data_IF_227632721951
#
_entry.id   IF_227632721951
#
_cell.length_a   1.000
_cell.length_b   1.000
_cell.length_c   1.000
_cell.angle_alpha   90.00
_cell.angle_beta   90.00
_cell.angle_gamma   90.00
#
_symmetry.space_group_name_H-M   'P 1'
#
loop_
_entity.id
_entity.type
_entity.pdbx_description
1 polymer ?
#
# COMPACT_ATOMS: atom_id res chain seq x y z
N UNK A 1 -0.64 17.29 22.59
CA UNK A 1 -0.25 16.59 21.50
C UNK A 1 0.60 17.36 20.72
N UNK A 2 1.69 17.93 20.57
CA UNK A 2 2.03 18.88 19.49
C UNK A 2 1.59 18.95 18.28
N UNK A 3 1.00 20.53 17.58
CA UNK A 3 0.48 20.37 16.35
C UNK A 3 1.72 20.07 15.25
N UNK A 4 3.16 20.53 15.63
CA UNK A 4 4.05 20.28 14.79
C UNK A 4 4.21 18.55 14.80
N UNK A 5 4.00 17.64 15.24
CA UNK A 5 4.40 16.38 15.50
C UNK A 5 3.78 15.58 14.77
N UNK A 6 2.28 16.15 15.08
CA UNK A 6 0.93 15.75 13.48
C UNK A 6 1.55 16.46 12.49
N UNK A 7 2.00 17.22 12.60
CA UNK A 7 2.32 18.15 10.75
C UNK A 7 3.58 17.19 9.93
N UNK A 8 4.58 16.66 10.85
CA UNK A 8 5.62 15.90 10.31
C UNK A 8 5.27 14.64 9.96
N UNK A 9 4.14 13.83 11.16
CA UNK A 9 3.62 12.38 10.18
C UNK A 9 3.30 12.44 8.97
N UNK A 10 2.14 13.83 8.52
CA UNK A 10 1.85 13.56 7.38
C UNK A 10 2.45 14.12 6.29
N UNK A 11 3.81 15.37 6.69
CA UNK A 11 4.35 15.15 5.58
C UNK A 11 5.22 14.28 5.35
N UNK A 12 5.82 13.33 6.13
CA UNK A 12 6.72 12.17 5.83
C UNK A 12 5.75 11.13 5.24
N UNK A 13 4.41 10.93 5.34
CA UNK A 13 3.46 9.84 4.39
C UNK A 13 3.56 10.66 2.95
N UNK A 14 3.27 12.12 2.92
CA UNK A 14 3.24 12.12 1.43
C UNK A 14 4.42 12.17 0.68
N UNK A 15 5.45 12.58 1.26
CA UNK A 15 7.24 11.51 0.82
C UNK A 15 7.21 10.59 0.50
N UNK A 16 6.21 9.32 1.76
CA UNK A 16 6.60 7.97 1.41
C UNK A 16 5.66 7.27 -0.26
N UNK A 17 4.66 8.41 0.08
CA UNK A 17 3.60 8.04 -1.60
C UNK A 17 3.87 8.73 -2.46
N UNK A 18 4.57 9.36 -2.44
CA UNK A 18 5.90 10.30 -3.72
C UNK A 18 6.54 9.35 -4.47
N UNK A 19 7.52 9.03 -3.17
CA UNK A 19 8.29 7.88 -3.49
C UNK A 19 8.15 6.77 -4.12
N UNK A 20 6.83 6.06 -3.45
CA UNK A 20 5.99 5.19 -3.82
C UNK A 20 5.74 5.03 -5.49
N UNK A 21 5.27 6.36 -6.14
CA UNK A 21 4.93 6.57 -7.54
C UNK A 21 6.25 6.54 -8.21
N UNK A 22 6.93 7.16 -7.51
CA UNK A 22 8.41 7.35 -8.44
C UNK A 22 8.71 6.12 -8.77
N UNK A 23 9.39 4.92 -7.64
CA UNK A 23 9.32 3.82 -7.89
C UNK A 23 8.25 2.75 -8.75
N UNK A 24 6.78 2.89 -8.97
CA UNK A 24 6.07 2.84 -9.83
C UNK A 24 6.13 3.06 -11.28
N UNK A 25 6.57 4.56 -11.38
CA UNK A 25 7.40 4.77 -12.64
C UNK A 25 8.15 4.50 -13.18
N UNK A 26 9.55 3.79 -12.43
CA UNK A 26 10.11 3.85 -12.33
C UNK A 26 10.24 1.49 -13.23
N UNK A 27 9.35 0.85 -12.64
CA UNK A 27 8.75 -0.56 -13.25
C UNK A 27 8.20 -0.16 -14.11
N UNK A 28 7.26 0.79 -14.59
CA UNK A 28 6.98 0.92 -15.44
C UNK A 28 7.91 1.50 -16.93
N UNK A 29 8.77 2.36 -16.60
CA UNK A 29 10.20 2.65 -17.44
C UNK A 29 10.52 1.29 -18.10
N UNK A 30 10.55 0.26 -17.19
CA UNK A 30 11.21 -1.34 -17.66
C UNK A 30 10.35 -1.82 -18.24
N UNK A 31 8.99 -1.30 -19.07
CA UNK A 31 8.44 -2.22 -19.20
C UNK A 31 8.75 -2.45 -21.33
N UNK A 32 8.57 -3.79 -21.62
CA UNK A 32 9.16 -4.31 -22.67
C UNK A 32 10.51 -4.80 -22.62
N UNK A 33 11.50 -4.21 -21.79
CA UNK A 33 12.84 -4.09 -21.93
C UNK A 33 13.20 -5.24 -20.94
N UNK A 34 12.84 -5.48 -19.82
CA UNK A 34 12.65 -6.26 -18.53
C UNK A 34 11.36 -7.05 -17.94
N UNK A 35 11.67 -8.93 -17.49
CA UNK A 35 10.97 -9.52 -17.55
C UNK A 35 10.40 -8.73 -16.11
N UNK A 36 9.04 -8.52 -15.77
CA UNK A 36 8.24 -8.26 -14.23
C UNK A 36 9.15 -9.08 -13.24
N UNK A 37 9.45 -10.52 -13.22
CA UNK A 37 10.15 -10.74 -11.80
C UNK A 37 11.23 -10.15 -11.99
N UNK A 38 12.35 -10.00 -12.81
CA UNK A 38 13.56 -9.56 -12.82
C UNK A 38 13.35 -8.25 -12.09
N UNK A 39 12.24 -7.19 -12.17
CA UNK A 39 12.08 -5.84 -11.57
C UNK A 39 11.84 -5.88 -9.92
N UNK A 40 10.91 -6.85 -9.65
CA UNK A 40 10.02 -7.14 -8.75
C UNK A 40 11.20 -8.15 -7.73
N UNK A 41 12.40 -8.85 -8.28
CA UNK A 41 13.63 -9.20 -7.06
C UNK A 41 14.72 -7.84 -7.65
N UNK A 42 14.92 -6.95 -8.07
CA UNK A 42 15.23 -6.09 -8.01
C UNK A 42 15.44 -5.13 -6.96
N UNK A 43 13.76 -5.29 -6.48
CA UNK A 43 13.24 -4.80 -5.18
C UNK A 43 13.44 -5.28 -4.17
N UNK A 44 13.66 -6.28 -3.96
CA UNK A 44 14.54 -7.20 -2.46
C UNK A 44 15.36 -6.76 -2.29
N UNK A 45 16.41 -6.43 -3.20
CA UNK A 45 18.24 -6.04 -3.71
C UNK A 45 17.93 -5.21 -3.04
N UNK A 46 17.95 -4.20 -3.59
CA UNK A 46 17.99 -2.83 -3.80
C UNK A 46 17.28 -2.09 -2.53
N UNK A 47 16.23 -2.85 -1.63
CA UNK A 47 15.65 -2.45 -0.82
C UNK A 47 16.46 -3.07 0.88
N UNK A 48 17.51 -3.97 0.47
CA UNK A 48 18.21 -4.29 1.44
C UNK A 48 19.19 -2.76 1.75
N UNK A 49 19.06 -1.96 1.09
CA UNK A 49 20.48 -0.39 1.36
C UNK A 49 19.42 0.26 2.14
N UNK A 50 18.47 0.12 2.93
CA UNK A 50 17.54 0.79 3.80
C UNK A 50 17.52 -0.17 4.96
N UNK A 51 17.74 -1.31 5.38
CA UNK A 51 18.01 -1.93 6.52
C UNK A 51 18.96 -1.34 7.48
N UNK A 52 20.18 -0.79 7.36
CA UNK A 52 21.05 -0.22 8.25
C UNK A 52 20.00 1.30 9.10
N UNK A 53 19.54 1.86 8.55
CA UNK A 53 18.41 2.72 8.30
C UNK A 53 17.19 2.32 9.58
N UNK A 54 16.82 1.14 9.37
CA UNK A 54 15.46 0.82 10.68
C UNK A 54 15.94 -0.23 11.64
N UNK A 55 17.08 -1.08 11.41
CA UNK A 55 18.12 -1.63 12.87
C UNK A 55 17.97 -0.07 13.87
N UNK A 56 17.39 -0.57 14.74
CA UNK A 56 17.68 -0.11 16.09
C UNK A 56 19.61 -0.55 16.43
N UNK A 57 20.04 0.12 17.28
CA UNK A 57 21.74 -0.13 18.00
C UNK A 57 21.41 -1.46 18.56
N UNK A 58 20.58 -2.04 19.54
CA UNK A 58 20.53 -2.76 20.36
C UNK A 58 20.11 -4.15 19.29
N UNK A 59 19.61 -4.28 17.86
CA UNK A 59 19.19 -5.41 17.04
C UNK A 59 20.44 -5.73 16.50
N UNK A 60 20.26 -7.13 16.18
CA UNK A 60 21.32 -8.17 15.45
C UNK A 60 20.50 -7.52 13.66
N UNK A 61 21.25 -8.30 13.14
CA UNK A 61 20.52 -8.20 11.42
C UNK A 61 20.49 -9.37 11.81
N UNK A 62 20.14 -10.46 12.13
CA UNK A 62 19.76 -11.59 12.36
C UNK A 62 18.18 -11.47 12.70
N UNK A 63 17.75 -10.18 13.57
CA UNK A 63 16.57 -10.26 14.27
C UNK A 63 15.59 -10.15 13.13
N UNK A 64 16.24 -9.83 11.55
CA UNK A 64 15.14 -9.92 10.63
C UNK A 64 14.25 -11.24 10.12
N UNK A 65 14.38 -12.54 11.20
CA UNK A 65 13.66 -13.39 11.14
C UNK A 65 13.11 -13.35 12.65
N UNK A 66 13.89 -13.01 13.51
CA UNK A 66 13.19 -13.02 14.64
C UNK A 66 11.24 -12.38 15.15
N UNK A 67 10.72 -13.80 15.06
CA UNK A 67 9.27 -13.91 15.38
C UNK A 67 8.84 -14.95 15.79
N UNK A 68 7.89 -14.49 16.66
CA UNK A 68 7.02 -15.24 17.82
C UNK A 68 5.63 -16.17 16.94
N UNK A 69 5.57 -15.73 15.39
CA UNK A 69 4.76 -16.35 14.56
C UNK A 69 5.13 -16.75 13.55
N UNK A 70 6.13 -17.40 13.22
CA UNK A 70 6.68 -18.21 11.71
C UNK A 70 5.74 -17.91 10.89
N UNK A 71 4.26 -18.88 10.83
CA UNK A 71 3.57 -18.48 10.40
C UNK A 71 2.93 -17.42 9.59
N UNK A 72 2.87 -16.76 10.26
CA UNK A 72 2.42 -15.35 9.96
C UNK A 72 3.48 -14.64 9.11
N UNK A 73 4.64 -14.47 9.24
CA UNK A 73 6.24 -14.47 8.63
C UNK A 73 6.22 -14.70 7.07
N UNK A 74 5.47 -16.21 7.18
CA UNK A 74 5.65 -16.79 5.99
C UNK A 74 4.80 -16.58 4.99
N UNK A 75 3.64 -16.13 5.88
CA UNK A 75 2.12 -15.84 4.94
C UNK A 75 2.73 -14.40 4.44
N UNK A 76 2.97 -13.36 5.49
CA UNK A 76 3.16 -12.36 5.06
C UNK A 76 4.42 -12.16 4.15
N UNK A 77 5.24 -12.64 3.75
CA UNK A 77 6.28 -12.75 2.83
C UNK A 77 6.04 -13.60 1.21
N UNK A 78 5.34 -14.62 1.49
CA UNK A 78 4.49 -14.97 0.56
C UNK A 78 3.56 -13.88 -0.21
N UNK A 79 2.66 -13.24 0.65
CA UNK A 79 2.23 -12.44 0.04
C UNK A 79 2.01 -11.19 -0.38
N UNK A 80 3.55 -10.48 -0.09
CA UNK A 80 4.36 -9.77 -0.39
C UNK A 80 4.76 -10.26 -2.02
N UNK A 81 6.06 -11.47 -1.62
CA UNK A 81 6.01 -11.73 -3.14
C UNK A 81 4.62 -11.80 -4.26
N UNK A 82 3.77 -12.55 -4.48
CA UNK A 82 2.64 -12.51 -4.83
C UNK A 82 2.09 -11.10 -5.49
N UNK A 83 2.43 -9.75 -4.31
CA UNK A 83 2.07 -8.56 -4.57
C UNK A 83 2.48 -7.95 -5.33
N UNK A 84 4.29 -8.08 -4.87
CA UNK A 84 5.21 -7.11 -6.01
C UNK A 84 5.28 -7.73 -7.20
N UNK A 85 4.91 -8.96 -7.89
CA UNK A 85 5.30 -9.60 -8.72
C UNK A 85 3.99 -9.16 -9.97
N UNK A 86 3.13 -9.03 -9.12
CA UNK A 86 1.75 -8.95 -9.67
C UNK A 86 1.42 -7.44 -10.02
N UNK A 87 1.76 -6.82 -9.09
CA UNK A 87 1.88 -5.20 -9.52
C UNK A 87 2.96 -4.31 -10.35
N UNK A 88 3.87 -5.12 -10.10
CA UNK A 88 5.00 -4.41 -11.52
C UNK A 88 4.86 -5.16 -12.87
N UNK A 89 3.92 -6.25 -13.32
CA UNK A 89 3.54 -6.67 -13.77
C UNK A 89 2.00 -5.79 -14.79
N UNK A 90 1.48 -5.80 -13.82
CA UNK A 90 0.27 -4.63 -13.68
C UNK A 90 0.68 -3.42 -14.55
N UNK A 91 2.15 -2.44 -13.15
CA UNK A 91 2.27 -1.32 -14.28
C UNK A 91 3.19 -1.82 -15.70
N UNK A 92 3.74 -2.81 -15.85
CA UNK A 92 4.16 -2.46 -17.13
C UNK A 92 2.83 -3.03 -18.51
N UNK A 93 1.66 -3.48 -18.01
CA UNK A 93 0.89 -3.73 -18.97
C UNK A 93 -0.30 -2.50 -19.45
N UNK A 94 -0.49 -1.78 -18.01
CA UNK A 94 -1.81 -0.83 -18.44
C UNK A 94 -1.27 0.33 -18.08
N UNK A 95 -1.76 1.65 -18.16
CA UNK A 95 -1.53 2.67 -17.79
C UNK A 95 -1.21 2.95 -16.36
N UNK A 96 -0.55 3.71 -15.51
CA UNK A 96 -0.31 3.81 -14.33
C UNK A 96 -1.61 3.76 -13.40
N UNK A 97 -2.50 5.11 -13.50
CA UNK A 97 -3.64 5.36 -13.32
C UNK A 97 -4.78 4.29 -13.37
N UNK A 98 -4.41 3.76 -14.60
CA UNK A 98 -5.84 2.26 -14.66
C UNK A 98 -5.17 1.19 -13.25
N UNK A 99 -3.97 0.78 -13.59
CA UNK A 99 -3.15 -0.14 -12.58
C UNK A 99 -3.77 0.48 -11.13
N UNK A 100 -3.62 1.50 -11.01
CA UNK A 100 -3.64 1.92 -9.32
C UNK A 100 -4.78 1.79 -8.67
N UNK A 101 -5.73 2.58 -9.77
CA UNK A 101 -7.54 2.42 -9.06
C UNK A 101 -7.77 0.97 -9.14
N UNK A 102 -7.62 -0.04 -9.69
CA UNK A 102 -7.87 -1.18 -9.29
C UNK A 102 -6.98 -1.91 -8.35
N UNK A 103 -5.52 -1.37 -7.88
CA UNK A 103 -5.41 -1.80 -6.63
C UNK A 103 -5.75 -1.02 -5.35
N UNK A 104 -6.69 -0.02 -5.23
CA UNK A 104 -7.20 0.85 -4.44
C UNK A 104 -8.43 -0.20 -3.94
N UNK A 105 -8.72 -1.07 -4.56
CA UNK A 105 -9.36 -2.43 -3.93
C UNK A 105 -9.56 -3.35 -2.95
N UNK A 106 -7.88 -2.89 -2.61
CA UNK A 106 -7.29 -3.32 -1.16
C UNK A 106 -7.95 -3.08 0.15
N UNK A 107 -8.22 -2.04 0.37
CA UNK A 107 -9.04 -1.78 1.30
C UNK A 107 -10.67 -2.73 1.09
N UNK A 108 -11.21 -3.07 0.22
CA UNK A 108 -12.45 -3.81 0.41
C UNK A 108 -12.16 -5.32 0.53
N UNK A 109 -10.77 -5.90 -0.38
CA UNK A 109 -9.96 -7.12 0.18
C UNK A 109 -10.04 -7.24 1.70
N UNK A 110 -9.53 -6.13 2.48
CA UNK A 110 -8.66 -5.75 3.62
C UNK A 110 -10.18 -6.31 4.33
N UNK A 111 -11.61 -5.53 4.05
CA UNK A 111 -12.86 -5.42 4.87
C UNK A 111 -13.20 -7.00 4.95
N UNK A 112 -13.23 -7.44 3.78
CA UNK A 112 -13.85 -8.88 3.75
C UNK A 112 -12.85 -10.03 4.06
N UNK A 113 -11.68 -10.20 4.18
CA UNK A 113 -11.08 -11.26 5.32
C UNK A 113 -10.97 -10.50 6.70
N UNK A 114 -11.32 -9.42 6.77
CA UNK A 114 -11.51 -9.09 8.52
C UNK A 114 -12.68 -9.34 8.91
N UNK A 115 -13.81 -9.41 8.30
CA UNK A 115 -15.25 -9.53 8.58
C UNK A 115 -14.89 -11.35 8.55
N UNK A 116 -14.19 -11.63 7.54
CA UNK A 116 -14.16 -13.15 7.26
C UNK A 116 -13.66 -14.37 8.02
N UNK A 117 -12.12 -13.69 8.53
CA UNK A 117 -11.58 -14.50 9.27
C UNK A 117 -11.21 -13.71 10.63
N UNK A 118 -11.50 -12.65 11.07
CA UNK A 118 -11.47 -12.03 12.35
C UNK A 118 -12.93 -11.85 13.08
N UNK A 119 -13.56 -11.89 12.11
CA UNK A 119 -14.47 -11.57 12.86
C UNK A 119 -15.10 -10.25 12.70
N UNK A 120 -14.58 -9.52 12.61
CA UNK A 120 -14.41 -7.97 13.22
C UNK A 120 -16.15 -7.70 12.28
N UNK A 121 -16.55 -6.63 13.52
CA UNK A 121 -17.97 -5.97 13.24
C UNK A 121 -17.48 -5.18 12.77
N UNK A 122 -18.11 -4.82 11.57
CA UNK A 122 -17.81 -3.63 10.49
C UNK A 122 -19.24 -2.51 10.23
N UNK A 123 -18.90 -1.25 10.27
CA UNK A 123 -20.23 -0.57 10.30
C UNK A 123 -20.89 -0.96 8.81
N UNK A 124 -21.99 -0.31 9.19
CA UNK A 124 -22.73 -0.11 7.68
C UNK A 124 -21.99 0.92 6.85
N UNK A 125 -21.31 2.41 7.39
CA UNK A 125 -20.96 3.17 6.97
C UNK A 125 -19.98 2.88 5.97
N UNK A 126 -18.92 1.78 6.70
CA UNK A 126 -17.63 1.38 5.95
C UNK A 126 -18.28 0.41 4.36
N UNK A 127 -19.33 0.07 4.89
CA UNK A 127 -19.11 -1.04 3.43
C UNK A 127 -20.18 -0.19 2.14
N UNK A 128 -21.05 0.83 2.45
CA UNK A 128 -21.24 1.71 2.31
C UNK A 128 -19.89 2.58 1.02
N UNK A 129 -18.95 2.82 1.59
CA UNK A 129 -17.73 3.05 1.18
C UNK A 129 -16.88 2.16 0.41
N UNK A 130 -16.57 0.98 0.89
CA UNK A 130 -16.07 0.19 0.18
C UNK A 130 -17.03 0.10 -1.18
N UNK A 131 -18.23 -0.13 -0.98
CA UNK A 131 -19.02 -0.40 -2.01
C UNK A 131 -19.18 0.98 -3.40
N UNK A 132 -18.87 1.98 -2.91
CA UNK A 132 -18.46 3.29 -4.08
C UNK A 132 -17.09 3.30 -4.65
N UNK A 133 -16.01 2.81 -3.38
CA UNK A 133 -14.81 2.29 -4.31
C UNK A 133 -15.12 1.26 -5.52
N UNK A 134 -16.00 0.31 -5.03
CA UNK A 134 -15.64 -0.70 -5.86
C UNK A 134 -16.84 -0.41 -7.18
N UNK A 135 -18.03 0.29 -7.11
CA UNK A 135 -18.55 0.99 -8.09
C UNK A 135 -17.49 2.27 -9.02
N UNK A 136 -16.12 2.53 -8.66
CA UNK A 136 -15.18 3.37 -9.34
C UNK A 136 -14.75 2.59 -9.96
N UNK A 137 -14.04 1.51 -9.25
CA UNK A 137 -13.59 0.20 -10.46
C UNK A 137 -14.03 0.28 -11.28
N UNK A 138 -15.88 -0.26 -10.95
CA UNK A 138 -16.01 -0.78 -12.27
C UNK A 138 -16.10 0.05 -13.58
N UNK A 139 -16.59 1.33 -13.14
CA UNK A 139 -16.32 2.58 -13.81
C UNK A 139 -14.86 2.59 -14.74
N UNK A 140 -13.80 1.83 -13.82
CA UNK A 140 -12.83 1.95 -14.58
C UNK A 140 -12.46 1.18 -15.67
N UNK A 141 -12.67 -0.13 -15.03
CA UNK A 141 -13.03 -1.52 -15.70
C UNK A 141 -13.76 -1.59 -16.76
N UNK A 142 -15.05 -0.92 -17.13
CA UNK A 142 -15.95 -1.11 -18.18
C UNK A 142 -16.13 -2.68 -18.54
N UNK A 143 -16.38 -3.50 -18.02
CA UNK A 143 -16.88 -4.89 -17.72
C UNK A 143 -17.98 -5.39 -18.77
N UNK A 144 -17.17 -5.98 -19.76
CA UNK A 144 -18.18 -6.09 -21.41
C UNK A 144 -18.01 -5.18 -22.40
N UNK A 145 -17.05 -3.87 -21.78
CA UNK A 145 -16.92 -3.06 -23.50
C UNK A 145 -15.19 -2.77 -23.90
N UNK A 146 -14.33 -3.17 -22.52
CA UNK A 146 -13.02 -3.52 -22.89
C UNK A 146 -12.66 -5.18 -22.63
N UNK A 147 -11.90 -5.55 -23.59
CA UNK A 147 -11.10 -6.38 -23.56
C UNK A 147 -10.44 -6.62 -22.22
N UNK A 148 -10.87 -7.96 -21.20
CA UNK A 148 -9.53 -7.82 -19.75
C UNK A 148 -8.43 -8.08 -20.87
N UNK A 149 -7.16 -7.29 -20.01
CA UNK A 149 -5.69 -8.00 -20.38
C UNK A 149 -5.42 -8.65 -18.83
N UNK A 150 -4.31 -9.57 -19.69
CA UNK A 150 -3.45 -9.54 -17.78
C UNK A 150 -3.30 -8.86 -17.15
N UNK A 151 -2.63 -7.55 -17.30
CA UNK A 151 -2.02 -7.00 -16.52
C UNK A 151 -3.90 -6.09 -15.20
N UNK A 152 -4.73 -6.24 -15.72
CA UNK A 152 -6.12 -5.94 -14.66
C UNK A 152 -6.36 -7.03 -13.89
N UNK A 153 -6.66 -8.44 -14.21
CA UNK A 153 -6.24 -9.11 -13.14
C UNK A 153 -4.73 -9.23 -11.81
N UNK A 154 -3.53 -8.98 -12.65
CA UNK A 154 -2.45 -9.08 -11.90
C UNK A 154 -2.77 -7.82 -10.87
N UNK A 155 -3.36 -6.66 -11.21
CA UNK A 155 -3.75 -5.45 -10.28
C UNK A 155 -4.63 -6.28 -8.91
N UNK A 156 -5.88 -6.88 -9.56
CA UNK A 156 -6.45 -7.30 -8.60
C UNK A 156 -5.98 -8.23 -7.45
N UNK A 157 -5.24 -9.11 -8.09
CA UNK A 157 -4.27 -10.19 -7.50
C UNK A 157 -3.37 -9.37 -6.40
N UNK A 158 -2.64 -8.03 -7.18
CA UNK A 158 -1.79 -7.67 -6.05
C UNK A 158 -2.35 -6.76 -4.98
N UNK A 159 -3.93 -6.27 -5.24
CA UNK A 159 -4.54 -5.67 -4.58
C UNK A 159 -5.11 -6.51 -3.20
N UNK A 160 -5.57 -7.94 -3.26
CA UNK A 160 -5.93 -9.02 -2.42
C UNK A 160 -4.62 -9.23 -1.72
N UNK A 161 -3.19 -9.89 -2.78
CA UNK A 161 -2.34 -10.22 -1.69
C UNK A 161 -1.95 -9.35 -0.96
N UNK A 162 -1.66 -7.86 -0.91
CA UNK A 162 -1.40 -6.57 -0.23
C UNK A 162 -2.44 -6.61 1.25
N UNK A 163 -3.69 -7.10 0.39
CA UNK A 163 -4.75 -6.78 1.66
C UNK A 163 -4.29 -8.42 2.82
N UNK A 164 -3.92 -9.52 2.23
CA UNK A 164 -3.27 -10.54 2.89
C UNK A 164 -2.35 -10.33 3.82
N UNK A 165 -0.91 -9.51 3.56
CA UNK A 165 -0.20 -9.47 4.19
C UNK A 165 -0.20 -8.07 5.06
N UNK A 166 -1.51 -7.45 5.39
CA UNK A 166 -1.54 -6.18 6.11
C UNK A 166 -2.25 -7.01 6.89
N UNK A 167 -3.08 -7.99 6.66
CA UNK A 167 -3.85 -8.59 7.82
C UNK A 167 -2.98 -10.23 8.82
N UNK A 168 -1.70 -9.99 7.65
CA UNK A 168 -0.84 -11.22 8.49
C UNK A 168 -0.19 -10.59 9.20
N UNK A 169 -0.04 -8.86 9.16
CA UNK A 169 0.72 -8.16 9.95
C UNK A 169 0.42 -8.02 10.97
N UNK A 170 -1.17 -7.70 11.23
CA UNK A 170 -2.38 -7.78 12.39
C UNK A 170 -2.35 -8.74 12.97
N UNK A 171 -2.11 -10.27 12.25
CA UNK A 171 -2.40 -11.65 13.19
C UNK A 171 -0.98 -11.75 13.76
N UNK A 172 0.22 -11.78 13.43
CA UNK A 172 1.55 -11.00 14.08
C UNK A 172 1.32 -10.69 15.34
N UNK A 173 0.56 -9.30 15.54
CA UNK A 173 0.29 -8.75 16.66
C UNK A 173 1.75 -7.35 16.98
N UNK A 174 1.48 -7.00 17.91
CA UNK A 174 2.61 -5.58 18.52
C UNK A 174 3.76 -6.53 18.90
N UNK A 175 4.35 -7.46 19.23
CA UNK A 175 5.21 -8.03 19.48
C UNK A 175 6.37 -8.45 18.43
N UNK A 176 6.15 -8.32 17.34
CA UNK A 176 7.03 -8.36 16.17
C UNK A 176 8.37 -7.66 15.80
N UNK A 177 9.63 -7.47 15.49
CA UNK A 177 10.13 -6.36 15.61
C UNK A 177 10.21 -5.96 14.24
N UNK A 178 10.30 -4.38 14.05
CA UNK A 178 10.03 -3.81 13.18
C UNK A 178 11.15 -4.31 12.02
N UNK A 179 12.01 -4.54 11.99
CA UNK A 179 12.89 -5.11 11.05
C UNK A 179 12.87 -6.35 10.60
N UNK A 180 11.99 -7.35 11.19
CA UNK A 180 11.28 -8.94 11.35
C UNK A 180 10.25 -8.58 10.05
N UNK A 181 9.59 -7.47 10.28
CA UNK A 181 8.07 -7.19 9.78
C UNK A 181 8.62 -6.84 8.59
N UNK A 182 9.81 -5.79 8.11
CA UNK A 182 10.51 -5.11 7.05
C UNK A 182 11.26 -6.53 6.05
N UNK A 183 11.77 -7.23 6.93
CA UNK A 183 12.19 -8.69 6.34
C UNK A 183 11.63 -9.43 5.67
N UNK A 184 10.26 -9.82 6.19
CA UNK A 184 9.18 -10.41 5.67
C UNK A 184 8.89 -9.78 4.14
N UNK A 185 8.80 -8.57 4.13
CA UNK A 185 8.66 -7.85 2.72
C UNK A 185 9.63 -7.56 1.79
N UNK A 186 11.16 -8.10 2.12
CA UNK A 186 12.34 -8.24 1.09
C UNK A 186 12.49 -9.75 0.61
N UNK A 187 12.29 -10.60 1.93
CA UNK A 187 12.42 -12.17 1.46
C UNK A 187 11.47 -12.56 0.58
N UNK A 188 10.18 -11.92 0.93
CA UNK A 188 9.27 -12.71 -0.18
C UNK A 188 9.48 -12.32 -1.89
N UNK A 189 9.67 -11.31 -2.36
CA UNK A 189 10.15 -10.89 -3.28
C UNK A 189 11.66 -11.63 -4.06
N UNK A 190 12.68 -11.41 -3.04
CA UNK A 190 14.17 -12.26 -3.35
C UNK A 190 14.24 -13.63 -3.57
N UNK A 191 13.39 -13.81 -3.07
CA UNK A 191 13.32 -15.21 -3.10
C UNK A 191 11.86 -16.03 -3.88
N UNK A 192 10.38 -15.57 -4.02
CA UNK A 192 9.66 -15.74 -5.10
C UNK A 192 10.07 -14.89 -6.37
N UNK A 193 10.31 -13.83 -5.97
CA UNK A 193 10.36 -13.45 -7.35
C UNK A 193 11.76 -13.75 -8.44
N UNK A 194 12.93 -14.06 -7.43
CA UNK A 194 13.92 -14.45 -7.97
C UNK A 194 13.91 -16.01 -8.14
N UNK A 195 13.05 -17.09 -8.08
CA UNK A 195 13.38 -18.05 -8.06
C UNK A 195 12.44 -17.83 -9.99
N UNK A 196 11.15 -17.23 -9.98
CA UNK A 196 10.64 -17.16 -10.92
C UNK A 196 11.46 -16.49 -12.24
N UNK A 197 12.43 -15.44 -12.21
CA UNK A 197 13.38 -14.68 -12.97
C UNK A 197 14.31 -15.96 -13.64
N UNK A 198 14.61 -16.82 -12.53
CA UNK A 198 15.63 -17.64 -13.53
C UNK A 198 15.21 -18.38 -14.43
N UNK A 199 14.12 -18.70 -14.57
CA UNK A 199 13.48 -18.95 -15.92
C UNK A 199 13.25 -18.17 -17.20
N UNK A 200 13.15 -16.61 -17.01
CA UNK A 200 13.39 -15.95 -17.66
C UNK A 200 13.75 -14.75 -18.04
N UNK A 201 15.31 -14.84 -17.39
CA UNK A 201 16.05 -13.89 -17.09
C UNK A 201 16.14 -13.17 -17.83
N UNK A 202 16.08 -11.73 -18.19
CA UNK A 202 16.28 -10.90 -19.61
C UNK A 202 17.96 -10.02 -19.00
N UNK A 203 18.54 -10.00 -18.01
CA UNK A 203 19.81 -8.99 -17.77
C UNK A 203 19.74 -7.92 -18.42
N UNK A 204 19.69 -6.31 -17.67
CA UNK A 204 19.42 -5.35 -17.86
C UNK A 204 20.56 -4.82 -18.60
N UNK A 205 20.08 -4.32 -19.52
CA UNK A 205 21.54 -3.80 -21.05
C UNK A 205 21.11 -1.96 -20.73
N UNK A 206 22.25 -1.57 -20.67
CA UNK A 206 22.96 -0.15 -20.08
C UNK A 206 22.72 -0.05 -18.79
N UNK A 207 23.31 1.67 -18.28
CA UNK A 207 23.24 2.16 -17.34
C UNK A 207 21.64 2.89 -17.10
N UNK A 208 21.00 3.29 -17.81
CA UNK A 208 19.44 3.91 -17.73
C UNK A 208 18.55 2.52 -17.09
N UNK A 209 18.51 1.34 -17.58
CA UNK A 209 17.80 -0.04 -16.76
C UNK A 209 18.04 -0.32 -15.70
N UNK A 210 19.59 0.06 -15.12
CA UNK A 210 20.60 -0.49 -13.60
C UNK A 210 19.86 0.76 -12.95
N UNK A 211 19.99 1.96 -13.55
CA UNK A 211 19.47 3.14 -12.41
C UNK A 211 18.03 2.93 -12.22
N UNK A 212 16.94 2.81 -12.92
CA UNK A 212 15.38 1.97 -13.10
C UNK A 212 15.63 1.24 -12.18
N UNK A 213 16.02 -0.02 -12.30
CA UNK A 213 15.89 -1.07 -11.07
C UNK A 213 16.14 -0.66 -9.76
N UNK A 214 17.39 0.40 -9.88
CA UNK A 214 17.98 0.61 -8.51
C UNK A 214 17.02 2.01 -7.95
N UNK A 215 16.11 2.79 -8.50
CA UNK A 215 14.97 3.66 -8.40
C UNK A 215 14.10 2.67 -7.76
N UNK A 216 13.44 1.99 -8.25
CA UNK A 216 12.23 1.05 -7.98
C UNK A 216 12.49 0.39 -6.34
N UNK A 217 13.33 -0.45 -6.52
CA UNK A 217 13.80 -0.89 -5.57
C UNK A 217 14.06 -0.24 -4.08
N UNK A 218 14.83 0.90 -4.78
CA UNK A 218 15.28 1.94 -3.22
C UNK A 218 14.29 2.64 -2.68
N UNK A 219 13.59 3.38 -3.51
CA UNK A 219 12.63 4.28 -3.70
C UNK A 219 11.62 3.64 -2.96
N UNK A 220 10.94 2.83 -3.18
CA UNK A 220 9.82 1.59 -2.59
C UNK A 220 10.53 1.41 -1.43
N UNK A 221 11.91 0.68 -0.52
CA UNK A 221 11.86 0.56 0.66
C UNK A 221 12.39 1.89 1.65
N UNK A 222 12.55 3.07 0.83
CA UNK A 222 12.64 4.29 1.24
C UNK A 222 11.52 4.87 1.81
N UNK A 223 10.34 4.79 0.93
CA UNK A 223 8.46 5.07 1.07
C UNK A 223 8.76 4.18 2.16
N UNK A 224 8.84 3.03 2.43
CA UNK A 224 8.47 2.19 3.33
C UNK A 224 9.25 2.53 4.82
N UNK A 225 10.17 3.09 5.02
CA UNK A 225 10.80 3.77 5.40
C UNK A 225 10.16 5.09 6.18
N UNK A 226 9.47 5.84 5.59
CA UNK A 226 9.15 7.15 5.66
C UNK A 226 7.94 6.79 6.02
N UNK A 227 7.49 5.83 5.74
CA UNK A 227 5.71 5.27 6.24
C UNK A 227 5.58 4.31 8.02
N UNK A 228 7.00 3.83 7.93
CA UNK A 228 7.24 3.47 9.21
C UNK A 228 7.50 4.31 10.45
N UNK A 229 7.97 5.70 9.78
CA UNK A 229 8.89 7.37 10.46
C UNK A 229 7.05 7.40 10.78
N UNK A 230 6.17 8.10 9.60
CA UNK A 230 5.05 8.84 9.81
C UNK A 230 4.10 7.99 10.64
N UNK A 231 3.94 6.69 10.94
CA UNK A 231 2.94 5.82 11.54
C UNK A 231 3.53 5.89 13.53
N UNK A 232 4.49 6.34 13.50
CA UNK A 232 5.65 6.79 14.64
C UNK A 232 4.97 8.08 15.18
N UNK A 233 4.98 8.92 14.00
CA UNK A 233 4.86 9.83 15.14
C UNK A 233 3.25 10.82 14.53
N UNK A 234 2.14 10.01 14.06
CA UNK A 234 1.10 10.35 13.88
C UNK A 234 0.00 9.15 13.90
N UNK A 235 -1.48 9.53 14.47
CA UNK A 235 -2.18 8.39 14.47
C UNK A 235 -2.01 7.48 12.69
N UNK A 236 -2.48 6.36 12.69
CA UNK A 236 -3.02 5.71 11.28
C UNK A 236 -3.74 6.64 10.08
N UNK A 237 -4.75 6.79 10.90
CA UNK A 237 -5.85 7.63 10.10
C UNK A 237 -5.49 9.17 9.65
N UNK A 238 -4.64 9.46 9.93
CA UNK A 238 -3.75 10.54 9.51
C UNK A 238 -2.71 10.37 8.71
N UNK A 239 -2.08 9.36 8.80
CA UNK A 239 -1.07 8.83 7.57
C UNK A 239 -1.48 7.92 6.20
N UNK A 240 -3.05 7.44 7.04
CA UNK A 240 -3.40 7.14 5.43
C UNK A 240 -4.10 8.47 4.21
N UNK A 241 -4.48 9.32 4.56
CA UNK A 241 -4.57 10.55 3.92
C UNK A 241 -3.96 10.64 2.67
N UNK A 242 -2.85 10.66 2.88
CA UNK A 242 -1.33 10.72 1.58
C UNK A 242 -1.70 9.63 0.79
N UNK A 243 -2.12 9.27 1.13
CA UNK A 243 -2.13 7.83 -0.11
C UNK A 243 -2.85 7.95 -0.81
N UNK A 244 -4.33 9.12 -1.21
CA UNK A 244 -4.72 9.06 -2.71
C UNK A 244 -3.76 10.25 -3.49
N UNK A 245 -2.90 10.88 -2.37
CA UNK A 245 -1.97 11.83 -3.41
C UNK A 245 -1.11 11.05 -4.80
N UNK A 246 -1.25 9.71 -4.39
CA UNK A 246 -0.48 8.69 -5.34
C UNK A 246 -1.16 8.49 -6.63
N UNK A 247 -2.45 8.56 -6.44
CA UNK A 247 -3.04 8.69 -7.58
C UNK A 247 -2.77 10.09 -8.73
N UNK A 248 -2.82 10.98 -8.27
CA UNK A 248 -2.36 12.51 -8.48
C UNK A 248 -1.00 12.17 -9.08
N UNK A 249 -0.16 11.41 -8.62
CA UNK A 249 0.86 10.96 -9.39
C UNK A 249 0.98 10.10 -10.25
N UNK A 250 0.54 9.22 -10.23
CA UNK A 250 0.23 8.54 -11.58
C UNK A 250 -0.58 9.15 -13.01
N UNK A 251 -1.36 10.08 -11.95
CA UNK A 251 -1.89 10.49 -13.20
C UNK A 251 -0.40 11.80 -14.62
N UNK A 252 -0.38 12.25 -13.15
CA UNK A 252 0.65 13.21 -13.60
C UNK A 252 1.91 12.51 -14.36
N UNK A 253 2.18 11.27 -13.96
CA UNK A 253 3.68 10.22 -14.58
C UNK A 253 3.01 9.70 -16.13
N UNK A 254 1.57 9.58 -15.93
CA UNK A 254 0.89 8.94 -16.89
C UNK A 254 1.21 9.64 -18.18
N UNK A 255 0.74 10.65 -18.13
CA UNK A 255 0.47 11.77 -18.82
C UNK A 255 2.29 12.28 -19.06
N UNK A 256 2.70 12.99 -18.27
CA UNK A 256 4.74 13.45 -18.54
C UNK A 256 5.41 12.44 -18.69
N UNK A 257 5.45 11.45 -18.53
CA UNK A 257 6.94 10.37 -18.60
C UNK A 257 6.16 9.09 -19.82
N UNK A 258 5.12 8.79 -19.70
CA UNK A 258 4.84 7.98 -20.50
C UNK A 258 3.87 8.16 -22.34
N UNK A 259 3.29 10.00 -21.89
CA UNK A 259 2.74 9.88 -22.70
C UNK A 259 1.21 9.61 -23.46
N UNK A 260 0.74 8.67 -22.04
CA UNK A 260 -0.33 7.86 -21.95
C UNK A 260 -1.60 8.87 -21.46
N UNK A 261 -2.35 9.21 -22.43
CA UNK A 261 -3.56 10.53 -21.94
C UNK A 261 -4.69 9.22 -21.42
N UNK A 262 -5.52 10.11 -20.37
CA UNK A 262 -6.23 8.80 -19.46
C UNK A 262 -7.47 9.59 -20.38
N UNK A 263 -8.49 8.33 -20.87
CA UNK A 263 -9.93 8.39 -20.62
C UNK A 263 -10.93 8.92 -19.93
N UNK A 264 -11.69 9.70 -20.24
CA UNK A 264 -12.85 10.64 -19.70
C UNK A 264 -13.92 9.38 -18.54
N UNK A 265 -13.68 8.32 -18.54
CA UNK A 265 -14.35 6.98 -18.12
C UNK A 265 -12.90 6.65 -16.93
N UNK A 266 -11.89 6.44 -17.26
CA UNK A 266 -11.34 6.36 -16.25
C UNK A 266 -11.07 7.28 -14.84
N UNK A 267 -10.56 8.38 -15.78
CA UNK A 267 -10.77 9.30 -14.87
C UNK A 267 -12.08 10.16 -13.91
N UNK A 268 -13.18 9.48 -14.55
CA UNK A 268 -14.73 9.21 -13.44
C UNK A 268 -14.76 8.22 -12.34
N UNK A 269 -13.97 7.46 -12.73
CA UNK A 269 -13.65 5.97 -12.17
C UNK A 269 -12.74 6.55 -11.01
N UNK A 270 -11.25 7.02 -11.09
CA UNK A 270 -10.58 7.64 -10.69
C UNK A 270 -10.88 8.34 -9.23
N UNK A 271 -11.89 9.27 -9.85
CA UNK A 271 -12.52 10.81 -8.86
C UNK A 271 -13.49 9.79 -7.86
N UNK A 272 -14.29 8.87 -8.69
CA UNK A 272 -15.53 8.05 -7.80
C UNK A 272 -14.42 7.24 -6.50
N UNK A 273 -13.20 5.90 -7.01
CA UNK A 273 -12.28 5.84 -5.87
C UNK A 273 -11.50 7.21 -4.59
N UNK A 274 -11.26 8.07 -5.13
CA UNK A 274 -11.07 8.92 -4.37
C UNK A 274 -11.54 9.55 -2.99
N UNK A 275 -12.67 10.08 -3.99
CA UNK A 275 -13.86 10.53 -3.26
C UNK A 275 -14.80 9.18 -2.14
N UNK A 276 -14.64 8.18 -2.33
CA UNK A 276 -14.97 7.29 -1.62
C UNK A 276 -13.95 6.69 -0.06
N UNK A 277 -12.61 6.82 -0.40
CA UNK A 277 -11.68 6.65 0.46
C UNK A 277 -11.85 8.01 1.03
N UNK A 278 -11.98 9.12 0.42
CA UNK A 278 -11.39 10.41 1.42
C UNK A 278 -13.14 10.40 2.26
N UNK A 279 -14.10 9.94 1.94
CA UNK A 279 -15.16 9.80 2.69
C UNK A 279 -15.31 9.01 3.80
N UNK A 280 -14.75 7.73 3.75
CA UNK A 280 -14.24 6.84 4.33
C UNK A 280 -13.38 7.41 5.74
N UNK A 281 -12.71 7.91 5.45
CA UNK A 281 -11.46 8.36 6.24
C UNK A 281 -12.22 9.61 7.22
N UNK A 282 -13.31 10.73 6.79
CA UNK A 282 -13.68 11.81 6.97
C UNK A 282 -14.60 11.20 8.29
N UNK A 283 -15.32 10.40 7.85
CA UNK A 283 -16.03 9.55 8.91
C UNK A 283 -15.82 9.12 9.66
N UNK A 284 -14.45 7.98 10.00
CA UNK A 284 -13.67 7.49 10.51
C UNK A 284 -12.92 8.48 12.12
N UNK A 285 -12.59 9.77 11.39
CA UNK A 285 -11.78 11.03 12.00
C UNK A 285 -12.94 11.38 12.69
N UNK A 286 -14.22 11.99 12.20
CA UNK A 286 -15.66 11.99 13.35
C UNK A 286 -15.47 11.06 14.49
N UNK A 287 -15.66 9.70 13.60
CA UNK A 287 -15.94 8.81 15.40
C UNK A 287 -14.98 8.78 15.94
N UNK A 288 -13.43 9.20 15.47
CA UNK A 288 -12.41 8.89 16.52
C UNK A 288 -12.96 10.38 17.62
N UNK A 289 -13.36 11.43 16.60
CA UNK A 289 -13.16 12.83 17.86
C UNK A 289 -14.61 12.50 18.62
N UNK A 290 -15.58 11.76 18.12
CA UNK A 290 -16.69 11.74 19.46
C UNK A 290 -16.53 10.51 20.62
N UNK A 291 -15.34 9.37 20.72
CA UNK A 291 -14.98 9.00 21.39
C UNK A 291 -14.15 9.37 22.49
N UNK A 292 -12.89 10.33 21.60
CA UNK A 292 -12.06 11.22 22.42
C UNK A 292 -13.09 12.33 23.00
N UNK A 293 -14.27 12.91 22.49
CA UNK A 293 -15.09 13.74 23.45
C UNK A 293 -16.06 13.10 24.91
N UNK A 294 -16.29 11.72 24.42
CA UNK A 294 -17.00 10.66 25.33
C UNK A 294 -16.42 10.55 26.53
N UNK A 295 -15.18 10.36 26.24
CA UNK A 295 -14.04 9.64 27.32
C UNK A 295 -13.92 10.86 28.29
N UNK A 296 -13.46 12.17 27.56
CA UNK A 296 -13.39 13.68 28.27
C UNK A 296 -13.99 13.67 29.00
N UNK A 297 -15.09 13.67 28.27
CA UNK A 297 -16.80 13.99 29.28
C UNK A 297 -16.96 12.79 30.75
N UNK A 298 -16.69 11.45 30.10
CA UNK A 298 -16.93 10.63 31.43
C UNK A 298 -15.65 10.81 32.59
N UNK A 299 -14.87 11.34 32.32
CA UNK A 299 -13.42 11.67 33.26
C UNK A 299 -14.04 12.78 34.44
N UNK A 300 -14.34 13.74 33.81
CA UNK A 300 -14.93 14.89 34.47
C UNK A 300 -16.58 14.63 35.12
N UNK A 301 -17.36 14.07 34.48
CA UNK A 301 -18.65 13.31 35.43
C UNK A 301 -18.86 12.56 35.51
N UNK A 302 -18.05 11.96 36.26
CA UNK A 302 -18.45 10.05 36.35
C UNK A 302 -19.83 9.26 36.79
N UNK A 303 -20.81 10.31 36.87
CA UNK A 303 -21.98 10.18 37.04
C UNK A 303 -23.21 10.24 36.61
N UNK A 304 -22.66 11.11 35.39
CA UNK A 304 -24.04 11.63 34.26
C UNK A 304 -23.69 10.95 32.70
N UNK A 305 -24.52 10.85 32.13
CA UNK A 305 -24.24 10.20 30.92
C UNK A 305 -24.30 11.69 30.02
N UNK A 306 -23.13 11.43 28.60
CA UNK A 306 -22.94 12.45 28.28
C UNK A 306 -23.72 13.01 26.82
N UNK A 307 -24.76 14.09 26.76
CA UNK A 307 -25.31 15.00 26.26
C UNK A 307 -25.47 14.49 25.18
N UNK A 308 -26.32 14.39 24.20
CA UNK A 308 -26.70 14.02 23.02
C UNK A 308 -25.78 14.77 21.88
N UNK A 309 -25.17 15.40 21.87
CA UNK A 309 -24.30 16.67 21.31
C UNK A 309 -23.18 15.72 21.03
N UNK A 310 -22.59 15.23 21.90
CA UNK A 310 -21.60 14.14 22.32
C UNK A 310 -21.71 12.54 22.08
N UNK A 311 -22.85 12.12 22.24
CA UNK A 311 -23.12 11.02 21.59
C UNK A 311 -23.70 10.56 20.84
#
# INVERSE_FOLDING_TARGET
MNLKFLSSGMMLSFAAFALFSISDACSKGLAGQLDPFEVAFSGGIFGFLILPFIRKPQESYSDIFATDRPSMWLLRAFATFVSTASSVMAFMLLPMPEALSLMFLMPFFVTLISVGILKEKVSGWTWLSVGVGFLGVLIVLRPGVRAFHLGHFCAVIAAMANAASVIAYRLAGNQSARLSLFGSSLFGPLIGDGLLMLAHATWPHGAGNWALLFGYGFLAALGQLFMMMATALAPANRVALPQYSQMLWAVAFSYLLFHQPLDNWTFVGIVVVTLSGMLHWVRQKLHYERLALEEHWQRHHPSSRPPAEVA
#
